data_IF_310502941602
#
_entry.id   IF_310502941602
#
_cell.length_a   1.000
_cell.length_b   1.000
_cell.length_c   1.000
_cell.angle_alpha   90.00
_cell.angle_beta   90.00
_cell.angle_gamma   90.00
#
_symmetry.space_group_name_H-M   'P 1'
#
loop_
_entity.id
_entity.type
_entity.pdbx_description
1 polymer ?
#
# COMPACT_ATOMS: atom_id res chain seq x y z
N UNK A 1 -5.33 5.16 -29.61
CA UNK A 1 -6.42 5.31 -28.02
C UNK A 1 -5.95 6.22 -27.37
N UNK A 2 -7.40 6.83 -27.02
CA UNK A 2 -6.93 7.84 -26.14
C UNK A 2 -7.05 7.37 -24.50
N UNK A 3 -5.81 7.99 -23.83
CA UNK A 3 -5.91 7.64 -22.52
C UNK A 3 -6.33 8.50 -21.68
N UNK A 4 -7.36 8.25 -20.77
CA UNK A 4 -7.96 9.00 -19.67
C UNK A 4 -7.20 9.89 -18.83
N UNK A 5 -7.35 11.35 -18.79
CA UNK A 5 -6.67 11.69 -17.85
C UNK A 5 -6.53 11.12 -16.39
N UNK A 6 -5.13 11.29 -16.27
CA UNK A 6 -5.53 10.77 -14.69
C UNK A 6 -5.70 11.50 -13.42
N UNK A 7 -6.37 10.74 -12.82
CA UNK A 7 -7.30 11.11 -11.83
C UNK A 7 -6.02 12.13 -11.00
N UNK A 8 -6.92 13.23 -10.04
CA UNK A 8 -6.42 14.10 -9.16
C UNK A 8 -6.09 13.44 -7.62
N UNK A 9 -4.35 12.66 -7.57
CA UNK A 9 -4.54 12.21 -6.09
C UNK A 9 -4.29 13.53 -5.30
N UNK A 10 -4.94 14.08 -4.60
CA UNK A 10 -4.82 15.28 -2.94
C UNK A 10 -3.85 15.14 -2.05
N UNK A 11 -4.12 13.20 -2.03
CA UNK A 11 -3.27 12.34 -1.10
C UNK A 11 -2.99 11.18 -1.30
N UNK A 12 -1.78 10.77 -0.71
CA UNK A 12 -1.19 9.23 -0.48
C UNK A 12 -0.76 9.19 0.32
N UNK A 13 -1.01 8.33 1.09
CA UNK A 13 -1.02 7.36 2.18
C UNK A 13 0.24 5.90 2.02
N UNK A 14 1.79 5.97 2.20
CA UNK A 14 2.46 5.19 2.22
C UNK A 14 2.33 4.21 3.60
N UNK A 15 2.42 3.09 3.22
CA UNK A 15 2.17 1.89 4.11
C UNK A 15 3.22 1.25 4.07
N UNK A 16 4.06 0.60 5.11
CA UNK A 16 5.12 -0.49 5.07
C UNK A 16 4.47 -1.79 4.68
N UNK A 17 4.71 -2.56 4.28
CA UNK A 17 4.46 -4.12 3.91
C UNK A 17 4.52 -4.82 4.76
N UNK A 18 5.59 -4.66 5.72
CA UNK A 18 5.73 -5.43 6.34
C UNK A 18 5.34 -5.49 8.24
N UNK A 19 4.06 -4.50 7.73
CA UNK A 19 3.33 -4.09 8.70
C UNK A 19 2.10 -4.27 8.91
N UNK A 20 1.39 -5.83 8.43
CA UNK A 20 -0.24 -5.91 8.47
C UNK A 20 -0.66 -5.23 8.89
N UNK A 21 -0.96 -4.72 10.41
CA UNK A 21 -1.90 -3.77 10.94
C UNK A 21 -2.01 -2.72 10.89
N UNK A 22 -1.24 -1.68 9.76
CA UNK A 22 -1.32 -0.47 8.70
C UNK A 22 -2.22 -0.67 7.78
N UNK A 23 -1.75 -1.76 7.29
CA UNK A 23 -2.10 -1.99 5.89
C UNK A 23 -3.99 -2.61 5.99
N UNK A 24 -4.44 -3.22 7.02
CA UNK A 24 -5.64 -3.82 7.69
C UNK A 24 -6.70 -2.17 7.60
N UNK A 25 -6.17 -1.34 7.97
CA UNK A 25 -6.66 0.12 8.96
C UNK A 25 -6.55 1.00 7.55
N UNK A 26 -5.74 0.92 6.47
CA UNK A 26 -5.37 2.13 5.49
C UNK A 26 -6.44 2.48 4.73
N UNK A 27 -7.55 1.69 4.61
CA UNK A 27 -8.76 2.26 3.80
C UNK A 27 -9.61 2.98 4.55
N UNK A 28 -9.43 3.21 5.91
CA UNK A 28 -10.37 3.76 6.74
C UNK A 28 -9.39 5.41 6.96
N UNK A 29 -8.78 5.35 6.03
CA UNK A 29 -8.31 6.78 6.51
C UNK A 29 -8.02 8.03 5.81
N UNK A 30 -9.05 7.53 4.24
CA UNK A 30 -9.62 8.95 3.36
C UNK A 30 -8.79 9.17 2.41
N UNK A 31 -7.15 8.64 2.50
CA UNK A 31 -6.61 8.78 1.57
C UNK A 31 -7.17 8.45 -0.09
N UNK A 32 -6.63 9.00 -1.23
CA UNK A 32 -6.79 9.27 -2.46
C UNK A 32 -6.38 7.45 -2.82
N UNK A 33 -4.92 7.53 -2.47
CA UNK A 33 -4.11 6.60 -3.26
C UNK A 33 -3.77 6.11 -2.02
N UNK A 34 -3.62 4.56 -1.28
CA UNK A 34 -2.49 3.90 -0.71
C UNK A 34 -1.92 3.32 -1.34
N UNK A 35 -0.30 3.20 -0.81
CA UNK A 35 0.73 3.15 -1.37
C UNK A 35 1.49 1.90 -0.20
N UNK A 36 1.38 0.68 -0.54
CA UNK A 36 1.71 -0.50 -0.01
C UNK A 36 3.38 -0.13 -0.26
N UNK A 37 3.82 -0.27 0.78
CA UNK A 37 5.72 -0.21 0.03
C UNK A 37 6.40 -1.26 0.62
N UNK A 38 7.59 -1.84 -0.54
CA UNK A 38 8.16 -2.95 -0.48
C UNK A 38 9.58 -2.40 -0.22
N UNK A 39 10.15 -0.65 -0.37
CA UNK A 39 11.07 -0.36 -0.58
C UNK A 39 11.83 0.32 0.63
N UNK A 40 11.80 1.73 1.03
CA UNK A 40 12.43 2.13 2.34
C UNK A 40 11.73 2.23 3.41
N UNK A 41 10.70 1.92 3.52
CA UNK A 41 9.65 1.45 4.97
C UNK A 41 10.38 0.57 5.40
N UNK A 42 10.91 -0.31 4.51
CA UNK A 42 10.64 -1.95 5.31
C UNK A 42 12.19 -2.50 5.00
N UNK A 43 13.30 -2.79 5.65
CA UNK A 43 14.14 -3.29 6.41
C UNK A 43 14.80 -4.11 5.32
N UNK A 44 15.79 -4.34 5.07
CA UNK A 44 16.03 -5.79 3.98
C UNK A 44 15.89 -6.86 3.95
N UNK A 45 16.33 -7.54 5.74
CA UNK A 45 16.14 -8.06 6.14
C UNK A 45 14.80 -8.66 6.06
N UNK A 46 13.63 -7.94 6.12
CA UNK A 46 11.80 -7.96 6.31
C UNK A 46 11.25 -7.57 4.62
N UNK A 47 12.24 -7.49 3.96
CA UNK A 47 11.33 -7.33 2.04
C UNK A 47 10.87 -8.64 1.81
N UNK A 48 11.46 -9.75 2.04
CA UNK A 48 11.24 -11.48 1.29
C UNK A 48 9.72 -11.49 2.35
N UNK A 49 9.73 -11.12 3.64
CA UNK A 49 8.41 -11.44 4.35
C UNK A 49 7.31 -10.51 3.63
N UNK A 50 7.57 -9.30 3.73
CA UNK A 50 6.76 -8.18 3.56
C UNK A 50 6.02 -8.59 2.12
N UNK A 51 6.76 -8.85 1.08
CA UNK A 51 6.29 -9.79 -0.34
C UNK A 51 5.56 -11.02 0.35
N UNK A 52 6.04 -11.63 0.68
CA UNK A 52 4.79 -13.01 1.12
C UNK A 52 3.49 -12.96 1.78
N UNK A 53 3.26 -11.73 2.56
CA UNK A 53 2.03 -11.02 3.07
C UNK A 53 1.34 -10.17 2.55
N UNK A 54 2.03 -9.84 1.07
CA UNK A 54 1.35 -9.18 0.39
C UNK A 54 -0.42 -9.55 -0.24
N UNK A 55 -0.21 -10.81 -0.74
CA UNK A 55 -1.57 -11.44 -0.95
C UNK A 55 -2.30 -11.45 -0.29
N UNK A 56 -2.24 -12.12 1.26
CA UNK A 56 -2.97 -12.34 2.37
C UNK A 56 -3.88 -10.88 2.85
N UNK A 57 -2.87 -9.93 2.90
CA UNK A 57 -2.97 -8.53 3.14
C UNK A 57 -3.87 -7.35 1.94
N UNK A 58 -3.94 -7.74 1.04
CA UNK A 58 -4.23 -6.96 -0.07
C UNK A 58 -5.70 -7.58 -0.33
N UNK A 59 -6.08 -8.37 0.49
CA UNK A 59 -7.82 -8.79 0.26
C UNK A 59 -8.49 -7.78 1.45
N UNK A 60 -7.92 -6.93 2.10
CA UNK A 60 -8.54 -6.06 2.64
C UNK A 60 -8.48 -4.83 2.94
N UNK A 61 -8.12 -4.43 1.65
CA UNK A 61 -7.73 -2.90 0.70
C UNK A 61 -8.86 -3.12 -0.38
N UNK A 62 -10.72 -2.17 -0.14
CA UNK A 62 -11.24 -2.42 -1.36
C UNK A 62 -10.98 -0.83 -1.67
#
# INVERSE_FOLDING_TARGET
>A
MSRPAPPVWRSILYVPGNVPKFIDKAHERGADCILVDLEDSVPPAEKPAARALLPETMTKVV
#
